data_IF_475975731457
#
_entry.id   IF_475975731457
#
_cell.length_a   1.000
_cell.length_b   1.000
_cell.length_c   1.000
_cell.angle_alpha   90.00
_cell.angle_beta   90.00
_cell.angle_gamma   90.00
#
_symmetry.space_group_name_H-M   'P 1'
#
loop_
_entity.id
_entity.type
_entity.pdbx_description
1 polymer ?
#
# COMPACT_ATOMS: atom_id res chain seq x y z
N UNK A 1 12.69 -20.04 38.06
CA UNK A 1 12.23 -19.73 36.86
C UNK A 1 11.86 -18.13 36.69
N UNK A 2 12.41 -17.75 35.69
CA UNK A 2 12.58 -16.41 35.53
C UNK A 2 12.09 -16.06 34.16
N UNK A 3 11.11 -15.45 34.35
CA UNK A 3 10.40 -15.43 32.70
C UNK A 3 11.11 -14.44 31.54
N UNK A 4 11.31 -15.24 30.55
CA UNK A 4 12.16 -14.70 29.51
C UNK A 4 11.51 -13.30 28.98
N UNK A 5 12.22 -12.26 28.63
CA UNK A 5 11.55 -11.24 28.10
C UNK A 5 11.52 -11.07 26.62
N UNK A 6 10.55 -12.27 26.27
CA UNK A 6 10.23 -11.95 24.85
C UNK A 6 9.88 -10.66 24.32
N UNK A 7 10.41 -9.78 24.58
CA UNK A 7 9.94 -8.35 24.26
C UNK A 7 11.02 -7.55 23.73
N UNK A 8 11.43 -7.31 22.64
CA UNK A 8 12.57 -6.53 21.65
C UNK A 8 12.10 -6.68 20.34
N UNK A 9 11.13 -7.29 20.03
CA UNK A 9 11.01 -7.47 18.13
C UNK A 9 10.49 -5.62 17.68
N UNK A 10 11.20 -5.30 17.65
CA UNK A 10 12.22 -3.82 16.76
C UNK A 10 11.33 -2.80 17.59
N UNK A 11 11.79 -1.93 18.48
CA UNK A 11 11.36 -0.87 18.84
C UNK A 11 11.43 0.17 17.67
N UNK A 12 10.54 0.35 16.67
CA UNK A 12 11.11 1.31 15.78
C UNK A 12 10.90 2.84 16.55
N UNK A 13 12.09 3.45 16.24
CA UNK A 13 11.87 5.29 16.84
C UNK A 13 11.20 6.03 15.66
N UNK A 14 10.62 7.03 15.88
CA UNK A 14 9.58 7.36 15.43
C UNK A 14 10.55 8.33 14.31
N UNK A 15 11.76 7.88 13.96
CA UNK A 15 12.60 8.59 13.02
C UNK A 15 12.34 7.27 12.12
N UNK A 16 12.49 6.26 12.28
CA UNK A 16 12.66 4.83 11.50
C UNK A 16 11.05 4.73 11.06
N UNK A 17 10.19 4.84 11.79
CA UNK A 17 8.90 5.32 11.60
C UNK A 17 8.55 6.04 9.80
N UNK A 18 9.01 7.09 10.29
CA UNK A 18 8.94 8.58 9.07
C UNK A 18 9.72 7.58 8.04
N UNK A 19 11.05 7.39 8.32
CA UNK A 19 11.74 6.66 6.90
C UNK A 19 11.36 5.07 6.29
N UNK A 20 10.05 4.60 6.62
CA UNK A 20 9.97 3.37 6.36
C UNK A 20 8.42 4.13 5.42
N UNK A 21 7.68 5.26 5.78
CA UNK A 21 6.91 5.70 5.73
C UNK A 21 7.07 6.20 4.30
N UNK A 22 8.09 7.20 4.29
CA UNK A 22 9.06 7.99 3.22
C UNK A 22 8.93 6.31 2.14
N UNK A 23 9.91 5.68 2.81
CA UNK A 23 9.93 4.53 1.62
C UNK A 23 8.84 3.96 0.96
N UNK A 24 7.78 3.59 1.63
CA UNK A 24 6.99 3.20 1.17
C UNK A 24 6.04 4.20 0.32
N UNK A 25 6.13 5.39 0.72
CA UNK A 25 5.48 6.64 -0.73
C UNK A 25 6.59 6.21 -1.52
N UNK A 26 7.47 6.17 -1.73
CA UNK A 26 8.32 6.50 -2.99
C UNK A 26 7.58 4.54 -3.98
N UNK A 27 8.22 3.80 -2.92
CA UNK A 27 7.65 2.60 -3.66
C UNK A 27 6.27 2.65 -4.46
N UNK A 28 5.19 3.20 -3.90
CA UNK A 28 4.31 3.20 -4.55
C UNK A 28 3.89 4.03 -5.87
N UNK A 29 4.54 5.13 -5.60
CA UNK A 29 4.62 6.03 -6.80
C UNK A 29 5.60 5.35 -8.07
N UNK A 30 6.73 5.29 -7.61
CA UNK A 30 7.82 4.43 -8.96
C UNK A 30 6.41 3.20 -9.53
N UNK A 31 5.80 2.45 -8.69
CA UNK A 31 4.90 1.41 -9.14
C UNK A 31 4.24 2.43 -10.09
N UNK A 32 3.31 3.24 -9.20
CA UNK A 32 2.11 3.58 -10.13
C UNK A 32 2.77 4.15 -11.40
N UNK A 33 4.07 4.95 -11.50
CA UNK A 33 5.03 5.39 -12.72
C UNK A 33 5.38 3.87 -13.73
N UNK A 34 5.84 3.16 -13.14
CA UNK A 34 5.99 1.70 -13.83
C UNK A 34 4.89 1.48 -14.82
N UNK A 35 3.43 1.20 -13.83
CA UNK A 35 2.41 0.83 -14.34
C UNK A 35 2.22 1.84 -15.72
N UNK A 36 2.30 2.30 -15.53
CA UNK A 36 1.55 3.89 -16.52
C UNK A 36 2.04 4.59 -17.87
N UNK A 37 4.35 4.22 -17.42
CA UNK A 37 5.09 4.51 -18.19
C UNK A 37 5.17 3.23 -19.17
N UNK A 38 5.53 1.79 -18.70
CA UNK A 38 5.78 0.89 -19.31
C UNK A 38 4.65 -0.04 -19.31
N UNK A 39 3.35 0.03 -18.97
CA UNK A 39 2.46 -1.02 -19.60
C UNK A 39 1.46 -0.51 -19.91
N UNK A 40 1.33 0.63 -20.49
CA UNK A 40 0.11 1.32 -21.33
C UNK A 40 -0.07 0.77 -22.64
N UNK A 41 0.43 -0.48 -23.22
CA UNK A 41 0.30 -1.16 -24.50
C UNK A 41 -0.37 -2.61 -23.88
N UNK A 42 0.04 -3.11 -23.01
CA UNK A 42 0.33 -4.50 -22.44
C UNK A 42 -0.54 -4.68 -20.92
N UNK A 43 -1.37 -3.02 -20.48
CA UNK A 43 -2.20 -3.45 -19.31
C UNK A 43 -3.57 -4.14 -19.70
N UNK A 44 -3.83 -5.45 -19.51
CA UNK A 44 -4.81 -5.72 -19.83
C UNK A 44 -5.84 -5.67 -18.38
N UNK A 45 -7.00 -5.78 -18.93
CA UNK A 45 -7.94 -5.07 -17.41
C UNK A 45 -7.96 -6.00 -16.37
N UNK A 46 -7.45 -7.13 -16.58
CA UNK A 46 -7.07 -8.15 -15.34
C UNK A 46 -5.61 -8.08 -14.39
N UNK A 47 -5.02 -7.35 -15.24
CA UNK A 47 -3.73 -6.70 -14.55
C UNK A 47 -4.31 -5.77 -14.12
N UNK A 48 -4.98 -4.74 -14.36
CA UNK A 48 -5.30 -3.40 -13.73
C UNK A 48 -6.06 -3.88 -12.66
N UNK A 49 -6.96 -5.18 -12.24
CA UNK A 49 -8.08 -5.50 -11.41
C UNK A 49 -7.18 -6.00 -10.31
N UNK A 50 -6.01 -6.24 -10.57
CA UNK A 50 -5.31 -7.33 -9.86
C UNK A 50 -4.12 -5.82 -8.82
N UNK A 51 -3.54 -5.53 -9.63
CA UNK A 51 -2.75 -3.82 -8.96
C UNK A 51 -3.40 -3.05 -8.20
N UNK A 52 -5.28 -2.91 -8.90
CA UNK A 52 -5.86 -2.07 -7.89
C UNK A 52 -6.27 -2.81 -6.69
N UNK A 53 -6.58 -4.42 -6.44
CA UNK A 53 -6.87 -5.12 -5.58
C UNK A 53 -5.31 -4.85 -4.40
N UNK A 54 -4.43 -4.99 -5.04
CA UNK A 54 -3.19 -4.78 -4.23
C UNK A 54 -2.87 -3.59 -3.72
N UNK A 55 -3.25 -2.52 -3.79
CA UNK A 55 -3.84 -1.46 -3.85
C UNK A 55 -4.17 -1.19 -2.34
N UNK A 56 -6.19 -1.72 -2.66
CA UNK A 56 -6.77 -2.06 -1.47
C UNK A 56 -6.17 -2.87 -0.47
N UNK A 57 -5.34 -3.43 -0.78
CA UNK A 57 -4.72 -4.58 0.63
C UNK A 57 -3.95 -4.20 1.00
N UNK A 58 -3.10 -3.14 0.52
CA UNK A 58 -1.59 -2.27 1.56
C UNK A 58 -2.11 -1.20 2.18
N UNK A 59 -3.49 -0.54 1.62
CA UNK A 59 -4.28 0.44 2.65
C UNK A 59 -5.11 -0.32 3.64
N UNK A 60 -5.60 -1.39 3.74
CA UNK A 60 -6.12 -2.34 4.80
C UNK A 60 -5.26 -2.52 5.80
N UNK A 61 -3.90 -3.01 5.39
CA UNK A 61 -2.61 -3.20 6.34
C UNK A 61 -2.36 -2.05 6.90
N UNK A 62 -2.37 -0.76 6.36
CA UNK A 62 -2.31 0.47 6.83
C UNK A 62 -3.21 0.91 7.76
N UNK A 63 -4.36 0.28 7.77
CA UNK A 63 -5.58 0.87 9.12
C UNK A 63 -5.28 -0.57 9.70
N UNK A 64 -4.64 -1.60 9.72
CA UNK A 64 -4.54 -2.78 10.77
C UNK A 64 -3.67 -1.90 11.93
N UNK A 65 -2.71 -1.57 11.42
CA UNK A 65 -1.60 -1.37 11.87
C UNK A 65 -1.79 0.43 13.11
N UNK A 66 -1.85 0.18 14.56
CA UNK A 66 -2.37 1.46 14.86
C UNK A 66 -2.07 2.45 14.78
N UNK A 67 -0.22 2.66 14.93
CA UNK A 67 0.39 3.80 14.41
C UNK A 67 -0.02 4.45 13.22
N UNK A 68 0.03 3.73 12.40
CA UNK A 68 -0.44 4.52 10.93
C UNK A 68 -1.98 4.87 10.87
N UNK A 69 -2.93 3.71 11.24
CA UNK A 69 -4.43 4.47 11.68
C UNK A 69 -4.53 5.61 12.50
N UNK A 70 -3.41 6.10 13.72
CA UNK A 70 -3.86 7.34 13.97
C UNK A 70 -3.14 7.97 13.48
N UNK A 71 -1.63 8.16 13.05
CA UNK A 71 -1.46 9.21 12.78
C UNK A 71 -1.58 9.83 11.15
N UNK A 72 -1.78 8.64 10.26
CA UNK A 72 -2.22 8.91 8.63
C UNK A 72 -3.46 8.37 8.43
N UNK A 73 -4.48 8.47 9.06
CA UNK A 73 -6.13 7.75 8.68
C UNK A 73 -6.54 8.19 7.05
N UNK A 74 -6.02 9.33 6.78
CA UNK A 74 -6.12 9.44 5.38
C UNK A 74 -5.35 8.63 4.53
N UNK A 75 -3.88 8.48 4.50
CA UNK A 75 -3.40 7.48 3.44
C UNK A 75 -4.13 6.16 3.22
N UNK A 76 -4.34 5.72 4.39
CA UNK A 76 -5.19 4.41 4.44
C UNK A 76 -6.38 4.43 3.50
N UNK A 77 -7.12 5.70 3.79
CA UNK A 77 -8.52 5.93 3.24
C UNK A 77 -7.87 5.90 1.75
N UNK A 78 -7.38 7.03 1.03
CA UNK A 78 -6.87 7.42 -0.05
C UNK A 78 -6.29 5.69 -0.90
N UNK A 79 -5.55 5.08 -0.53
CA UNK A 79 -4.86 4.17 -1.12
C UNK A 79 -6.20 3.22 -1.46
N UNK A 80 -6.84 2.91 -0.37
CA UNK A 80 -8.33 1.62 -0.82
C UNK A 80 -8.97 2.69 -2.03
N UNK A 81 -9.15 3.58 -1.94
CA UNK A 81 -10.23 4.62 -2.76
C UNK A 81 -9.28 4.57 -3.78
N UNK A 82 -8.24 4.71 -4.31
CA UNK A 82 -6.90 4.58 -5.49
C UNK A 82 -7.55 3.05 -5.73
N UNK A 83 -7.28 2.16 -5.05
CA UNK A 83 -6.96 0.55 -5.49
C UNK A 83 -8.54 0.54 -5.90
N UNK A 84 -9.76 0.75 -5.54
CA UNK A 84 -10.99 0.73 -5.74
C UNK A 84 -11.17 1.40 -7.19
N UNK A 85 -10.99 2.49 -7.39
CA UNK A 85 -11.06 3.14 -8.96
C UNK A 85 -10.15 2.45 -9.88
N UNK A 86 -8.70 2.19 -9.46
CA UNK A 86 -8.54 1.45 -10.63
C UNK A 86 -8.54 -0.34 -10.87
N UNK A 87 -9.29 -0.72 -9.74
CA UNK A 87 -10.04 -1.97 -9.94
C UNK A 87 -11.04 -2.13 -11.10
N UNK A 88 -11.82 -1.09 -10.67
CA UNK A 88 -13.23 -0.30 -11.54
C UNK A 88 -12.76 -0.65 -12.87
N UNK A 89 -11.49 1.01 -13.06
CA UNK A 89 -11.31 0.90 -14.72
C UNK A 89 -11.08 -0.04 -15.44
N UNK A 90 -9.99 -1.51 -14.35
CA UNK A 90 -9.84 -2.36 -14.66
C UNK A 90 -10.93 -3.24 -15.21
N UNK A 91 -11.96 -3.58 -14.42
CA UNK A 91 -12.92 -4.03 -14.76
C UNK A 91 -13.90 -3.65 -16.00
N UNK A 92 -13.50 -2.56 -16.27
CA UNK A 92 -14.33 -1.76 -17.74
C UNK A 92 -13.20 -1.56 -18.66
N UNK A 93 -12.16 -2.19 -18.34
CA UNK A 93 -10.98 -2.58 -19.69
C UNK A 93 -11.65 -3.20 -20.40
N UNK A 94 -12.98 -3.96 -21.29
CA UNK A 94 -12.19 -4.92 -22.54
C UNK A 94 -10.97 -4.94 -23.06
N UNK A 95 -10.37 -6.10 -22.33
CA UNK A 95 -9.42 -7.18 -22.64
C UNK A 95 -9.99 -7.56 -23.83
#
# INVERSE_FOLDING_TARGET
MEETPGSNLFYLSENGFLIINALLGITIIIGILLALSFFRKNLTGKKLMLFGAELIFLGLIFNAIVDYKVRYPSLSFLTILLGAIISVIGLLSKD
#
